data_IF_521428378158
#
_entry.id   IF_521428378158
#
_cell.length_a   1.000
_cell.length_b   1.000
_cell.length_c   1.000
_cell.angle_alpha   90.00
_cell.angle_beta   90.00
_cell.angle_gamma   90.00
#
_symmetry.space_group_name_H-M   'P 1'
#
loop_
_entity.id
_entity.type
_entity.pdbx_description
1 polymer ?
#
# COMPACT_ATOMS: atom_id res chain seq x y z
N UNK A 1 -3.82 -3.83 13.05
CA UNK A 1 -5.13 -4.88 13.28
C UNK A 1 -6.25 -4.31 13.94
N UNK A 2 -7.21 -3.30 13.35
CA UNK A 2 -8.08 -2.72 13.98
C UNK A 2 -9.39 -2.83 12.99
N UNK A 3 -10.70 -3.02 14.14
CA UNK A 3 -11.92 -3.08 13.59
C UNK A 3 -12.26 -2.30 13.26
N UNK A 4 -13.11 -1.95 11.78
CA UNK A 4 -13.71 -0.45 11.60
C UNK A 4 -15.22 -0.51 11.36
N UNK A 5 -16.21 -0.23 12.35
CA UNK A 5 -17.73 -0.23 11.87
C UNK A 5 -18.05 1.23 11.32
N UNK A 6 -17.75 0.55 9.81
CA UNK A 6 -18.69 1.95 8.96
C UNK A 6 -20.02 1.99 8.84
N UNK A 7 -20.24 3.23 8.89
CA UNK A 7 -22.14 3.55 8.61
C UNK A 7 -22.96 3.35 10.19
N UNK A 8 -22.09 3.18 11.16
CA UNK A 8 -23.15 3.41 12.02
C UNK A 8 -23.62 4.60 12.93
N UNK A 9 -25.22 4.64 13.13
CA UNK A 9 -25.05 6.01 13.58
C UNK A 9 -25.03 6.04 15.45
N UNK A 10 -24.18 6.37 15.60
CA UNK A 10 -23.70 6.30 17.45
C UNK A 10 -24.93 7.66 18.06
N UNK A 11 -25.56 7.17 18.76
CA UNK A 11 -25.92 8.69 19.78
C UNK A 11 -25.29 9.18 20.73
N UNK A 12 -25.41 10.82 20.53
CA UNK A 12 -24.65 11.22 21.32
C UNK A 12 -24.67 10.95 22.73
N UNK A 13 -25.81 10.63 23.45
CA UNK A 13 -25.74 10.16 24.88
C UNK A 13 -26.35 8.99 24.69
N UNK A 14 -25.80 7.87 26.17
CA UNK A 14 -26.55 6.86 26.31
C UNK A 14 -25.82 5.73 26.03
N UNK A 15 -26.71 3.99 26.27
CA UNK A 15 -26.20 3.24 25.76
C UNK A 15 -27.01 2.82 24.59
N UNK A 16 -25.64 2.34 23.86
CA UNK A 16 -25.76 1.78 22.67
C UNK A 16 -25.57 0.70 22.39
N UNK A 17 -25.68 -0.64 22.17
CA UNK A 17 -25.20 -2.30 21.77
C UNK A 17 -25.17 -2.22 20.37
N UNK A 18 -24.20 -3.29 19.59
CA UNK A 18 -23.86 -3.52 18.46
C UNK A 18 -23.35 -4.77 18.76
N UNK A 19 -24.66 -5.34 17.73
CA UNK A 19 -24.21 -6.89 17.65
C UNK A 19 -24.12 -7.35 16.28
N UNK A 20 -22.74 -7.77 15.89
CA UNK A 20 -22.90 -7.71 14.44
C UNK A 20 -21.94 -9.25 13.92
N UNK A 21 -22.77 -10.32 13.37
CA UNK A 21 -21.95 -11.29 13.22
C UNK A 21 -21.34 -11.33 11.86
N UNK A 22 -19.84 -11.54 11.39
CA UNK A 22 -19.38 -11.54 10.02
C UNK A 22 -18.61 -12.84 10.08
N UNK A 23 -19.20 -13.61 8.67
CA UNK A 23 -18.30 -14.69 8.46
C UNK A 23 -16.82 -14.26 7.41
N UNK A 24 -15.58 -14.85 8.06
CA UNK A 24 -14.45 -14.10 6.99
C UNK A 24 -13.74 -15.83 6.71
N UNK A 25 -13.59 -15.65 5.44
CA UNK A 25 -13.61 -17.27 4.81
C UNK A 25 -12.13 -16.95 4.40
N UNK A 26 -11.66 -16.10 4.07
CA UNK A 26 -10.29 -15.56 4.17
C UNK A 26 -9.31 -14.45 5.10
N UNK A 27 -8.25 -15.34 6.00
CA UNK A 27 -7.65 -14.35 7.34
C UNK A 27 -6.76 -12.74 6.77
N UNK A 28 -6.57 -11.78 7.33
CA UNK A 28 -6.05 -10.69 7.45
C UNK A 28 -4.98 -11.14 6.52
N UNK A 29 -4.16 -12.11 6.94
CA UNK A 29 -2.56 -12.64 6.67
C UNK A 29 -2.67 -12.85 4.91
N UNK A 30 -3.89 -13.66 4.91
CA UNK A 30 -4.54 -13.94 3.47
C UNK A 30 -4.78 -12.87 1.82
N UNK A 31 -5.06 -11.87 2.78
CA UNK A 31 -5.61 -10.39 2.22
C UNK A 31 -4.53 -9.69 1.81
N UNK A 32 -3.56 -9.51 3.15
CA UNK A 32 -2.72 -8.97 2.86
C UNK A 32 -1.32 -9.71 1.67
N UNK A 33 -1.28 -10.95 1.81
CA UNK A 33 -0.08 -11.54 0.64
C UNK A 33 -0.96 -11.74 -1.12
N UNK A 34 -2.35 -11.53 -0.93
CA UNK A 34 -2.96 -11.46 -2.35
C UNK A 34 -3.24 -9.55 -2.65
N UNK A 35 -3.01 -9.00 -1.69
CA UNK A 35 -2.80 -7.49 -2.50
C UNK A 35 -1.18 -6.99 -2.57
N UNK A 36 -0.53 -7.81 -1.51
CA UNK A 36 0.87 -7.34 -2.12
C UNK A 36 1.18 -8.32 -3.42
N UNK A 37 1.06 -9.66 -3.93
CA UNK A 37 1.15 -10.56 -5.33
C UNK A 37 0.23 -9.51 -6.41
N UNK A 38 -0.50 -8.95 -5.92
CA UNK A 38 -1.25 -7.73 -7.13
C UNK A 38 -0.72 -6.28 -7.41
N UNK A 39 0.01 -6.17 -6.32
CA UNK A 39 0.91 -4.73 -5.99
C UNK A 39 2.14 -5.04 -7.24
N UNK A 40 2.59 -6.02 -6.40
CA UNK A 40 3.82 -6.61 -7.78
C UNK A 40 3.79 -6.78 -8.98
N UNK A 41 2.67 -7.44 -8.99
CA UNK A 41 2.34 -8.29 -10.51
C UNK A 41 2.12 -7.25 -11.57
N UNK A 42 0.98 -6.27 -10.87
CA UNK A 42 0.41 -5.13 -11.69
C UNK A 42 0.73 -3.62 -11.61
N UNK A 43 1.24 -3.46 -10.77
CA UNK A 43 1.80 -1.84 -10.58
C UNK A 43 2.90 -1.97 -10.41
N UNK A 44 3.73 -2.15 -9.48
CA UNK A 44 5.15 -1.61 -9.61
C UNK A 44 5.52 -2.44 -7.95
N UNK A 45 6.95 -3.49 -8.11
CA UNK A 45 7.82 -3.49 -7.46
C UNK A 45 8.17 -2.78 -6.04
N UNK A 46 7.91 -1.27 -5.63
CA UNK A 46 8.23 -0.57 -5.00
C UNK A 46 7.15 -0.67 -3.77
N UNK A 47 5.92 -1.02 -4.02
CA UNK A 47 5.07 -1.45 -3.63
C UNK A 47 4.48 -2.27 -2.68
N UNK A 48 4.56 -1.91 -1.22
CA UNK A 48 3.92 -3.00 -0.40
C UNK A 48 2.67 -2.69 0.32
N UNK A 49 1.85 -4.12 0.49
CA UNK A 49 0.74 -3.50 1.65
C UNK A 49 1.06 -4.20 3.04
N UNK A 50 0.80 -3.51 4.15
CA UNK A 50 1.04 -3.69 5.17
C UNK A 50 -0.60 -4.58 6.10
N UNK A 51 -0.32 -4.82 7.01
CA UNK A 51 -1.38 -5.78 7.81
C UNK A 51 -2.87 -4.77 7.49
N UNK A 52 -3.86 -5.53 7.18
CA UNK A 52 -5.00 -5.24 7.24
C UNK A 52 -5.82 -4.80 8.35
N UNK A 53 -6.62 -4.04 7.94
CA UNK A 53 -7.81 -3.54 9.38
C UNK A 53 -9.26 -4.59 8.14
N UNK A 54 -9.67 -4.84 9.44
CA UNK A 54 -11.55 -5.22 9.33
C UNK A 54 -12.45 -4.27 9.27
N UNK A 55 -12.69 -4.06 7.77
CA UNK A 55 -13.92 -3.24 7.92
C UNK A 55 -15.52 -3.84 7.72
N UNK A 56 -16.26 -3.45 8.72
CA UNK A 56 -17.49 -3.75 8.47
C UNK A 56 -18.49 -2.73 8.30
N UNK A 57 -19.11 -2.59 6.90
CA UNK A 57 -19.81 -1.79 6.58
C UNK A 57 -21.43 -2.50 5.33
N UNK A 58 -21.89 -2.17 4.08
CA UNK A 58 -22.06 -2.82 3.61
C UNK A 58 -21.98 -4.38 2.87
N UNK A 59 -20.31 -4.03 3.00
CA UNK A 59 -19.91 -5.49 2.81
C UNK A 59 -18.66 -5.56 3.56
N UNK A 60 -18.43 -6.55 4.32
CA UNK A 60 -17.21 -7.14 4.80
C UNK A 60 -15.80 -7.04 4.27
N UNK A 61 -15.23 -6.10 4.77
CA UNK A 61 -13.69 -6.16 3.44
C UNK A 61 -12.56 -5.77 4.71
N UNK A 62 -11.70 -6.48 4.19
CA UNK A 62 -9.82 -6.28 4.54
C UNK A 62 -9.16 -4.96 3.66
N UNK A 63 -9.35 -4.29 4.24
CA UNK A 63 -8.64 -3.22 3.95
C UNK A 63 -7.19 -3.03 4.26
N UNK A 64 -6.05 -3.41 3.39
CA UNK A 64 -5.02 -3.22 3.29
C UNK A 64 -4.24 -1.74 2.97
N UNK A 65 -3.47 -1.16 4.30
CA UNK A 65 -2.66 -0.07 3.96
C UNK A 65 -1.79 -0.44 2.86
N UNK A 66 -1.52 0.67 1.85
CA UNK A 66 -0.71 0.54 0.73
C UNK A 66 0.63 1.11 0.88
N UNK A 67 1.95 0.89 1.05
CA UNK A 67 2.63 2.11 1.38
C UNK A 67 3.78 1.91 0.01
N UNK A 68 4.69 2.79 -0.42
CA UNK A 68 5.70 3.24 -1.53
C UNK A 68 7.18 2.99 -0.49
N UNK A 69 7.97 2.44 -1.05
CA UNK A 69 9.58 2.33 -0.27
C UNK A 69 10.39 3.37 -1.58
N UNK A 70 11.02 4.16 -0.91
CA UNK A 70 12.04 5.07 -1.87
C UNK A 70 13.54 4.53 -1.10
N UNK A 71 14.60 4.44 -1.51
CA UNK A 71 15.65 3.67 -1.22
C UNK A 71 16.44 4.69 -0.10
N UNK A 72 16.05 5.92 -0.05
CA UNK A 72 16.71 6.90 0.52
C UNK A 72 15.88 7.63 1.35
N UNK A 73 15.23 7.39 1.32
CA UNK A 73 14.21 8.55 2.00
C UNK A 73 12.94 7.55 3.12
N UNK A 74 12.76 6.04 3.02
CA UNK A 74 11.98 5.49 3.45
C UNK A 74 11.10 5.15 2.51
N UNK A 75 9.88 5.14 3.32
CA UNK A 75 8.28 4.68 3.11
C UNK A 75 7.32 5.33 3.56
N UNK A 76 5.90 5.91 2.52
CA UNK A 76 5.01 6.90 2.16
C UNK A 76 3.91 5.75 2.24
N UNK A 77 2.68 6.45 2.98
CA UNK A 77 1.41 5.69 2.13
C UNK A 77 1.00 6.35 1.53
N UNK A 78 0.41 5.44 0.37
CA UNK A 78 -0.09 6.08 -0.40
C UNK A 78 -1.61 5.75 -1.02
N UNK A 79 -2.22 4.60 -0.29
CA UNK A 79 -3.64 4.45 -0.52
C UNK A 79 -3.89 3.08 0.64
N UNK A 80 -4.86 2.94 0.17
CA UNK A 80 -5.31 1.63 0.95
C UNK A 80 -6.07 0.45 -0.93
N UNK A 81 -5.99 -0.96 -0.53
CA UNK A 81 -6.78 -1.76 -1.09
C UNK A 81 -7.50 -2.38 -0.55
N UNK A 82 -9.29 -2.66 -0.75
CA UNK A 82 -10.38 -3.42 -0.10
C UNK A 82 -10.38 -4.75 -0.73
N UNK A 83 -10.05 -6.13 -0.09
CA UNK A 83 -10.06 -7.35 -0.26
C UNK A 83 -11.48 -7.82 0.54
N UNK A 84 -12.37 -8.25 -0.09
CA UNK A 84 -13.68 -8.83 0.39
C UNK A 84 -13.55 -10.09 0.46
N UNK A 85 -13.94 -10.26 2.46
CA UNK A 85 -13.55 -10.81 3.21
C UNK A 85 -13.85 -12.17 2.96
N UNK A 86 -15.01 -12.81 2.35
CA UNK A 86 -15.55 -13.64 2.07
C UNK A 86 -15.14 -14.53 1.25
N UNK A 87 -14.82 -13.76 -0.33
CA UNK A 87 -14.43 -14.73 -1.43
C UNK A 87 -12.67 -14.08 -1.92
N UNK A 88 -12.06 -13.05 -0.84
CA UNK A 88 -10.41 -12.57 -1.63
C UNK A 88 -10.49 -11.89 -2.76
N UNK A 89 -11.39 -11.97 -3.66
CA UNK A 89 -11.46 -10.34 -4.50
C UNK A 89 -11.02 -9.13 -3.75
N UNK A 90 -10.15 -8.68 -4.83
CA UNK A 90 -9.53 -7.66 -4.57
C UNK A 90 -10.80 -6.00 -5.36
N UNK A 91 -11.01 -5.38 -4.82
CA UNK A 91 -12.37 -4.73 -5.14
C UNK A 91 -11.77 -3.10 -5.59
N UNK A 92 -12.67 -2.93 -6.43
CA UNK A 92 -12.23 -1.25 -7.42
C UNK A 92 -10.51 -0.87 -7.42
N UNK A 93 -10.36 -2.35 -8.48
CA UNK A 93 -8.91 -2.21 -8.53
C UNK A 93 -8.61 -1.22 -9.62
N UNK A 94 -8.99 -0.83 -10.07
CA UNK A 94 -8.94 0.27 -11.31
C UNK A 94 -8.73 1.42 -10.57
N UNK A 95 -9.54 2.16 -10.23
CA UNK A 95 -9.63 3.59 -9.47
C UNK A 95 -8.83 3.59 -8.03
N UNK A 96 -8.77 2.11 -7.41
CA UNK A 96 -7.71 2.45 -6.50
C UNK A 96 -6.16 2.35 -7.08
N UNK A 97 -5.64 1.06 -7.84
CA UNK A 97 -4.72 2.03 -8.83
C UNK A 97 -4.51 3.01 -9.43
N UNK A 98 -5.28 4.31 -9.56
CA UNK A 98 -5.17 5.42 -10.32
C UNK A 98 -5.14 6.50 -9.11
N UNK A 99 -6.17 6.02 -8.36
CA UNK A 99 -5.33 7.04 -6.65
C UNK A 99 -4.16 6.56 -6.07
N UNK A 100 -3.73 5.61 -6.04
CA UNK A 100 -2.29 5.33 -5.51
C UNK A 100 -1.51 6.07 -6.49
N UNK A 101 -1.66 5.31 -7.47
CA UNK A 101 -0.17 5.86 -8.89
C UNK A 101 -0.42 7.84 -8.58
N UNK A 102 -1.03 8.38 -8.57
CA UNK A 102 -1.15 9.78 -8.52
C UNK A 102 -0.63 10.33 -7.30
N UNK A 103 -1.31 9.69 -6.14
CA UNK A 103 -0.43 9.48 -4.66
C UNK A 103 0.93 9.42 -4.54
N UNK A 104 1.17 8.74 -5.43
CA UNK A 104 2.88 8.24 -5.85
C UNK A 104 3.86 9.74 -6.29
N UNK A 105 2.74 9.40 -7.41
CA UNK A 105 3.69 10.97 -8.25
C UNK A 105 3.60 12.29 -7.77
N UNK A 106 2.47 12.28 -6.67
CA UNK A 106 2.54 13.80 -5.69
C UNK A 106 4.28 13.77 -5.26
N UNK A 107 3.90 12.50 -4.25
CA UNK A 107 4.93 12.58 -3.07
C UNK A 107 6.58 12.46 -3.55
N UNK A 108 6.63 11.50 -5.36
CA UNK A 108 8.21 11.91 -6.11
C UNK A 108 8.32 12.85 -6.32
N UNK A 109 7.41 13.80 -6.70
CA UNK A 109 7.65 15.12 -6.99
C UNK A 109 8.01 16.21 -5.69
N UNK A 110 7.86 15.72 -4.90
CA UNK A 110 8.48 16.32 -2.91
C UNK A 110 9.86 16.05 -3.34
N UNK A 111 10.48 14.35 -3.28
CA UNK A 111 11.71 14.28 -3.16
C UNK A 111 13.43 14.29 -3.18
N UNK A 112 13.62 15.16 -2.32
CA UNK A 112 14.68 15.70 -3.34
C UNK A 112 15.46 14.57 -4.29
N UNK A 113 16.45 15.00 -4.75
CA UNK A 113 16.95 13.97 -5.78
C UNK A 113 17.86 12.85 -5.44
N UNK A 114 17.73 11.59 -5.52
CA UNK A 114 18.89 10.85 -5.12
C UNK A 114 20.46 11.74 -5.06
N UNK A 115 20.92 11.87 -4.05
CA UNK A 115 22.29 12.42 -3.68
C UNK A 115 23.40 10.58 -3.60
N UNK A 116 23.81 10.22 -4.50
CA UNK A 116 25.09 9.51 -3.59
C UNK A 116 26.15 9.62 -2.78
N UNK A 117 25.98 8.84 -1.81
CA UNK A 117 27.01 9.10 -0.26
C UNK A 117 28.42 9.41 -1.25
N UNK A 118 28.71 10.09 -0.85
CA UNK A 118 30.37 11.20 -1.26
C UNK A 118 31.51 9.72 -0.59
N UNK A 119 31.03 9.48 0.61
CA UNK A 119 32.23 8.49 1.11
C UNK A 119 32.42 7.08 -0.01
N UNK A 120 31.92 6.74 -0.98
CA UNK A 120 31.71 5.64 -1.79
C UNK A 120 33.10 6.04 -2.10
N UNK A 121 34.31 5.43 -1.73
CA UNK A 121 35.46 5.10 -1.96
C UNK A 121 35.62 4.87 -3.63
N UNK A 122 36.65 5.48 -4.24
CA UNK A 122 36.34 5.47 -5.97
C UNK A 122 36.59 4.39 -6.26
N UNK A 123 36.93 3.03 -6.01
CA UNK A 123 37.38 1.93 -5.84
C UNK A 123 36.07 1.17 -6.01
N UNK A 124 34.79 1.65 -5.63
CA UNK A 124 33.56 0.92 -6.12
C UNK A 124 32.72 1.37 -7.42
N UNK A 125 33.06 2.70 -7.45
CA UNK A 125 32.81 3.82 -8.61
C UNK A 125 33.05 2.32 -10.07
N UNK A 126 32.32 2.24 -11.01
CA UNK A 126 32.63 1.50 -11.86
C UNK A 126 33.05 2.51 -12.60
N UNK A 127 34.17 2.28 -13.74
CA UNK A 127 34.68 3.40 -14.41
C UNK A 127 33.91 3.48 -15.54
N UNK A 128 33.34 5.03 -15.59
CA UNK A 128 32.35 5.68 -16.50
C UNK A 128 32.73 4.96 -17.78
N UNK A 129 31.44 4.41 -18.60
CA UNK A 129 31.92 3.83 -20.20
C UNK A 129 31.43 4.21 -20.94
N UNK A 130 31.89 5.92 -20.94
CA UNK A 130 31.72 7.00 -21.81
C UNK A 130 32.91 7.34 -22.53
N UNK A 131 33.70 6.65 -22.05
CA UNK A 131 35.33 7.36 -22.96
C UNK A 131 35.46 6.69 -23.80
N UNK A 132 35.08 5.69 -24.68
CA UNK A 132 35.63 4.33 -25.64
C UNK A 132 34.72 4.62 -26.65
N UNK A 133 34.41 5.98 -27.19
CA UNK A 133 33.82 6.24 -28.39
C UNK A 133 34.29 7.67 -28.86
N UNK A 134 35.56 7.67 -29.09
CA UNK A 134 35.96 8.51 -30.96
C UNK A 134 37.40 8.13 -30.99
N UNK A 135 37.57 8.05 -32.68
CA UNK A 135 38.52 6.93 -33.34
C UNK A 135 40.09 7.60 -32.92
#
# INVERSE_FOLDING_TARGET
MTIILERYSIPETGDFEIRQRVTLAISAEQARRLVNRFLLMDVSTMLAAETPDLVIGERTVWRAPVWIGFLHQGRYAVGSLDVDAQTGAILDQEQSIAMIRARATEIAATLPPYRPNPKIAAEYLAPNPVSAQNP
#
